data_IF_513710873839
#
_entry.id   IF_513710873839
#
_cell.length_a   1.000
_cell.length_b   1.000
_cell.length_c   1.000
_cell.angle_alpha   90.00
_cell.angle_beta   90.00
_cell.angle_gamma   90.00
#
_symmetry.space_group_name_H-M   'P 1'
#
loop_
_entity.id
_entity.type
_entity.pdbx_description
1 polymer ?
#
# COMPACT_ATOMS: atom_id res chain seq x y z
N UNK A 1 -27.05 15.26 -13.42
CA UNK A 1 -26.09 14.33 -14.40
C UNK A 1 -24.60 14.48 -14.31
N UNK A 2 -24.96 13.13 -14.44
CA UNK A 2 -23.52 12.57 -13.74
C UNK A 2 -22.33 12.35 -15.61
N UNK A 3 -21.91 13.47 -15.11
CA UNK A 3 -20.49 13.54 -16.24
C UNK A 3 -20.48 11.68 -16.75
N UNK A 4 -19.78 11.40 -17.42
CA UNK A 4 -19.39 10.22 -17.85
C UNK A 4 -17.94 10.25 -18.55
N UNK A 5 -17.17 10.64 -17.20
CA UNK A 5 -15.67 10.77 -17.55
C UNK A 5 -14.94 9.64 -17.94
N UNK A 6 -13.93 9.67 -18.73
CA UNK A 6 -13.28 8.41 -18.55
C UNK A 6 -12.47 8.40 -17.56
N UNK A 7 -12.22 6.88 -17.06
CA UNK A 7 -11.70 6.44 -16.14
C UNK A 7 -9.98 7.33 -15.65
N UNK A 8 -9.72 7.68 -16.85
CA UNK A 8 -8.12 8.34 -17.36
C UNK A 8 -8.72 9.89 -16.52
N UNK A 9 -9.93 10.98 -16.83
CA UNK A 9 -10.10 12.35 -17.13
C UNK A 9 -10.06 12.33 -15.70
N UNK A 10 -11.21 11.42 -14.58
CA UNK A 10 -11.76 11.21 -13.83
C UNK A 10 -10.42 10.90 -12.47
N UNK A 11 -9.15 9.93 -12.88
CA UNK A 11 -8.61 10.12 -11.80
C UNK A 11 -7.25 11.31 -12.09
N UNK A 12 -6.97 11.68 -12.99
CA UNK A 12 -6.73 12.73 -12.91
C UNK A 12 -7.24 14.97 -12.51
N UNK A 13 -8.39 14.70 -12.52
CA UNK A 13 -9.01 15.45 -12.02
C UNK A 13 -9.42 15.64 -10.47
N UNK A 14 -9.28 13.86 -9.93
CA UNK A 14 -9.78 14.01 -8.77
C UNK A 14 -8.06 13.71 -7.77
N UNK A 15 -7.32 13.27 -8.46
CA UNK A 15 -5.65 13.68 -8.29
C UNK A 15 -5.21 15.33 -7.79
N UNK A 16 -5.86 15.84 -8.86
CA UNK A 16 -5.74 17.69 -8.93
C UNK A 16 -6.04 18.04 -7.59
N UNK A 17 -7.61 17.82 -7.89
CA UNK A 17 -8.72 18.09 -6.73
C UNK A 17 -8.07 18.11 -5.57
N UNK A 18 -7.82 16.70 -4.81
CA UNK A 18 -7.41 16.64 -3.77
C UNK A 18 -6.75 17.31 -2.86
N UNK A 19 -5.18 17.07 -3.86
CA UNK A 19 -3.95 17.79 -3.97
C UNK A 19 -4.10 19.37 -3.40
N UNK A 20 -4.93 20.11 -4.39
CA UNK A 20 -5.33 21.23 -4.03
C UNK A 20 -5.64 21.78 -2.79
N UNK A 21 -6.84 20.67 -2.28
CA UNK A 21 -6.91 20.84 -1.12
C UNK A 21 -6.12 20.92 0.05
N UNK A 22 -4.95 20.17 -0.52
CA UNK A 22 -3.91 19.84 0.80
C UNK A 22 -2.65 21.24 0.64
N UNK A 23 -3.13 21.72 -0.30
CA UNK A 23 -1.69 23.10 -1.23
C UNK A 23 -0.51 21.63 -1.37
N UNK A 24 -0.80 20.99 -2.13
CA UNK A 24 0.13 20.17 -2.56
C UNK A 24 0.00 20.53 -4.37
N UNK A 25 1.51 19.92 -4.93
CA UNK A 25 0.96 19.20 -6.57
C UNK A 25 1.09 17.68 -6.93
N UNK A 26 1.03 17.52 -7.94
CA UNK A 26 0.63 15.86 -7.85
C UNK A 26 1.63 15.39 -9.37
N UNK A 27 2.47 14.10 -8.94
CA UNK A 27 3.83 13.64 -9.43
C UNK A 27 2.99 12.75 -10.79
N UNK A 28 2.89 13.03 -11.91
CA UNK A 28 2.03 12.64 -13.12
C UNK A 28 2.25 10.62 -12.99
N UNK A 29 3.76 10.67 -12.79
CA UNK A 29 4.50 9.26 -12.79
C UNK A 29 3.46 8.69 -11.88
N UNK A 30 3.41 8.92 -11.04
CA UNK A 30 2.39 7.94 -9.79
C UNK A 30 0.94 8.01 -10.17
N UNK A 31 0.34 8.93 -10.66
CA UNK A 31 -0.93 8.88 -11.38
C UNK A 31 -1.16 7.72 -12.09
N UNK A 32 -0.03 7.76 -13.16
CA UNK A 32 0.01 6.84 -14.07
C UNK A 32 0.27 5.48 -13.62
N UNK A 33 1.15 4.96 -12.77
CA UNK A 33 1.43 4.25 -11.79
C UNK A 33 0.90 3.54 -11.33
N UNK A 34 -0.07 4.13 -10.34
CA UNK A 34 -0.87 3.58 -9.33
C UNK A 34 -2.57 3.65 -10.05
N UNK A 35 -2.39 4.38 -10.71
CA UNK A 35 -4.08 4.44 -11.66
C UNK A 35 -3.69 3.33 -12.93
N UNK A 36 -2.81 3.01 -13.10
CA UNK A 36 -2.77 1.91 -14.27
C UNK A 36 -3.14 2.47 -15.51
N UNK A 37 -2.45 3.72 -16.16
CA UNK A 37 -3.13 4.25 -16.95
C UNK A 37 -1.76 4.69 -18.08
N UNK A 38 -2.55 5.00 -19.66
CA UNK A 38 -1.51 5.31 -20.64
C UNK A 38 -0.92 6.76 -20.43
N UNK A 39 0.29 6.84 -20.45
CA UNK A 39 0.84 8.28 -20.07
C UNK A 39 0.73 8.65 -20.94
N UNK A 40 0.69 8.86 -22.04
CA UNK A 40 0.62 10.07 -23.57
C UNK A 40 -0.37 10.51 -23.21
N UNK A 41 -1.72 9.94 -22.99
CA UNK A 41 -3.01 10.09 -22.77
C UNK A 41 -3.07 11.11 -21.56
N UNK A 42 -2.46 10.86 -20.33
CA UNK A 42 -2.35 11.58 -19.17
C UNK A 42 -2.03 13.20 -19.13
N UNK A 43 -0.66 13.15 -20.41
CA UNK A 43 -0.10 14.11 -20.93
C UNK A 43 -0.99 14.88 -21.34
N UNK A 44 -1.31 14.19 -22.46
CA UNK A 44 -2.38 15.11 -23.39
C UNK A 44 -3.74 15.33 -22.84
N UNK A 45 -4.04 15.07 -21.95
CA UNK A 45 -5.23 15.90 -21.07
C UNK A 45 -5.01 16.89 -20.23
N UNK A 46 -3.46 16.29 -19.36
CA UNK A 46 -2.98 17.76 -18.18
C UNK A 46 -2.31 18.84 -19.36
N UNK A 47 -2.24 18.61 -20.76
CA UNK A 47 -2.03 19.79 -21.54
C UNK A 47 -3.36 20.47 -22.14
N UNK A 48 -4.50 19.73 -22.66
CA UNK A 48 -5.70 20.33 -22.27
C UNK A 48 -6.58 21.58 -21.28
N UNK A 49 -5.68 21.02 -19.74
CA UNK A 49 -6.39 21.29 -18.81
C UNK A 49 -5.43 23.32 -18.56
N UNK A 50 -4.26 22.62 -19.08
CA UNK A 50 -3.06 23.65 -18.98
C UNK A 50 -3.45 24.64 -19.99
N UNK A 51 -3.78 24.38 -21.42
CA UNK A 51 -4.45 25.10 -22.41
C UNK A 51 -5.71 26.16 -22.05
N UNK A 52 -6.75 25.38 -21.50
CA UNK A 52 -7.75 25.71 -20.75
C UNK A 52 -7.71 26.92 -19.33
N UNK A 53 -6.28 26.71 -18.73
CA UNK A 53 -6.24 27.97 -17.77
C UNK A 53 -6.64 27.32 -16.33
N UNK A 54 -6.43 25.68 -16.26
CA UNK A 54 -6.79 25.21 -14.88
C UNK A 54 -5.97 24.81 -14.15
N UNK A 55 -4.86 23.93 -15.30
CA UNK A 55 -3.58 23.28 -14.66
C UNK A 55 -2.14 24.10 -14.47
N UNK A 56 -1.18 23.79 -14.72
CA UNK A 56 -0.04 24.30 -14.63
C UNK A 56 1.07 23.04 -14.57
N UNK A 57 2.16 23.17 -15.02
CA UNK A 57 3.37 22.27 -14.46
C UNK A 57 3.54 23.25 -13.26
N UNK A 58 4.39 22.55 -12.87
CA UNK A 58 5.45 23.30 -11.18
C UNK A 58 6.74 22.52 -10.95
N UNK A 59 7.15 21.62 -12.06
CA UNK A 59 8.08 21.18 -12.25
C UNK A 59 8.68 19.82 -12.98
N UNK A 60 9.78 19.40 -13.62
CA UNK A 60 9.34 18.47 -14.65
C UNK A 60 8.41 16.83 -14.31
N UNK A 61 7.50 17.37 -14.85
CA UNK A 61 6.16 16.07 -14.90
C UNK A 61 5.49 15.88 -13.17
N UNK A 62 5.64 17.64 -12.63
CA UNK A 62 4.82 17.62 -11.33
C UNK A 62 3.69 19.00 -12.03
N UNK A 63 2.55 18.43 -11.69
CA UNK A 63 1.37 19.32 -11.78
C UNK A 63 0.65 19.67 -10.94
N UNK A 64 -0.32 21.14 -10.62
CA UNK A 64 -1.38 21.40 -9.92
C UNK A 64 -2.07 22.54 -10.21
N UNK A 65 -3.35 22.51 -9.98
CA UNK A 65 -4.15 23.14 -10.01
C UNK A 65 -3.57 24.62 -9.97
N UNK A 66 -4.79 25.47 -11.06
CA UNK A 66 -3.80 26.84 -10.43
C UNK A 66 -5.21 27.26 -9.86
N UNK A 67 -4.22 28.28 -9.58
CA UNK A 67 -4.92 29.48 -8.53
C UNK A 67 -6.39 30.62 -8.94
N UNK A 68 -7.20 30.06 -9.41
CA UNK A 68 -8.47 30.63 -10.83
C UNK A 68 -9.71 30.28 -10.73
N UNK A 69 -10.40 30.85 -10.11
CA UNK A 69 -11.97 30.85 -10.04
C UNK A 69 -12.34 29.41 -10.43
N UNK A 70 -12.13 29.44 -12.34
CA UNK A 70 -12.35 28.45 -12.59
C UNK A 70 -11.77 27.25 -12.25
N UNK A 71 -10.53 26.97 -11.95
CA UNK A 71 -9.81 26.02 -11.20
C UNK A 71 -10.37 25.69 -9.78
N UNK A 72 -11.03 26.59 -9.02
CA UNK A 72 -11.36 25.73 -7.75
C UNK A 72 -12.94 25.71 -7.85
N UNK A 73 -13.44 26.14 -8.78
CA UNK A 73 -15.59 25.70 -8.76
C UNK A 73 -15.50 24.05 -9.61
N UNK A 74 -14.18 23.94 -10.40
CA UNK A 74 -14.26 22.59 -10.70
C UNK A 74 -13.66 21.63 -9.73
N UNK A 75 -12.64 22.02 -9.02
CA UNK A 75 -12.07 21.04 -7.84
C UNK A 75 -13.07 20.75 -6.61
N UNK A 76 -13.79 21.76 -6.28
CA UNK A 76 -15.13 21.68 -5.61
C UNK A 76 -16.29 20.37 -6.21
N UNK A 77 -16.40 20.37 -7.31
CA UNK A 77 -17.77 19.80 -8.08
C UNK A 77 -16.35 18.42 -8.58
N UNK A 78 -15.21 18.53 -8.96
CA UNK A 78 -14.86 16.49 -8.46
C UNK A 78 -14.73 16.06 -7.23
N UNK A 79 -14.89 17.14 -5.82
CA UNK A 79 -14.64 16.61 -4.89
C UNK A 79 -16.21 16.41 -4.04
N UNK A 80 -17.31 16.88 -4.72
CA UNK A 80 -18.61 17.16 -4.29
C UNK A 80 -18.97 15.19 -5.12
N UNK A 81 -18.53 15.27 -6.61
CA UNK A 81 -18.68 13.73 -7.12
C UNK A 81 -17.90 12.93 -6.47
N UNK A 82 -17.14 12.95 -5.72
CA UNK A 82 -15.92 11.98 -5.16
C UNK A 82 -17.19 10.98 -4.52
N UNK A 83 -17.40 9.62 -4.64
CA UNK A 83 -17.85 8.90 -4.05
C UNK A 83 -16.98 8.61 -3.09
N UNK A 84 -17.23 8.38 -1.79
CA UNK A 84 -16.69 7.60 -0.65
C UNK A 84 -17.48 6.72 -0.05
N UNK A 85 -17.04 5.18 -0.46
CA UNK A 85 -17.96 3.90 0.06
C UNK A 85 -16.80 3.10 0.66
N UNK A 86 -17.24 2.45 2.09
CA UNK A 86 -16.32 1.41 2.70
C UNK A 86 -16.13 1.87 3.97
N UNK A 87 -14.74 0.80 4.49
CA UNK A 87 -14.12 0.90 5.37
C UNK A 87 -13.20 2.05 5.41
N UNK A 88 -13.07 2.47 4.10
CA UNK A 88 -11.75 3.72 3.99
C UNK A 88 -11.92 4.96 3.70
N UNK A 89 -13.27 5.45 3.48
CA UNK A 89 -13.72 6.11 3.07
C UNK A 89 -13.39 7.85 3.56
N UNK A 90 -12.70 8.14 5.10
CA UNK A 90 -11.48 9.06 5.40
C UNK A 90 -10.47 9.15 4.10
N UNK A 91 -9.47 8.01 3.88
CA UNK A 91 -8.78 8.08 2.56
C UNK A 91 -8.92 8.62 1.36
N UNK A 92 -10.23 7.96 0.63
CA UNK A 92 -10.68 8.07 -0.85
C UNK A 92 -11.30 9.24 -0.85
N UNK A 93 -11.79 9.88 0.18
CA UNK A 93 -12.20 11.07 -0.03
C UNK A 93 -11.15 12.38 0.09
N UNK A 94 -9.97 11.96 1.02
CA UNK A 94 -9.51 13.43 1.50
C UNK A 94 -8.57 13.32 1.16
N UNK A 95 -7.73 12.42 0.86
CA UNK A 95 -6.19 12.20 0.62
C UNK A 95 -5.94 11.91 -0.96
N UNK A 96 -4.87 12.65 -1.85
CA UNK A 96 -4.64 11.86 -3.43
C UNK A 96 -4.19 9.97 -3.24
N UNK A 97 -4.66 9.51 -3.76
CA UNK A 97 -4.11 8.42 -4.35
C UNK A 97 -2.75 8.10 -4.46
N UNK A 98 -1.88 9.03 -4.88
CA UNK A 98 -0.52 9.14 -5.18
C UNK A 98 0.20 9.37 -3.97
N UNK A 99 -0.39 9.58 -2.66
CA UNK A 99 0.23 9.87 -1.77
C UNK A 99 -0.21 8.80 -0.37
N UNK A 100 -0.70 8.15 -0.37
CA UNK A 100 -0.96 6.65 0.75
C UNK A 100 -1.19 5.59 0.14
N UNK A 101 -1.02 4.73 0.84
CA UNK A 101 -2.04 3.17 0.16
C UNK A 101 -1.92 2.54 1.68
N UNK A 102 -3.23 1.55 1.38
CA UNK A 102 -3.82 0.44 2.82
C UNK A 102 -2.45 -0.13 2.33
N UNK A 103 -2.13 -0.83 3.35
CA UNK A 103 -1.39 -2.06 3.93
C UNK A 103 -2.13 -3.12 4.53
N UNK A 104 -2.46 -3.95 2.91
CA UNK A 104 -3.40 -4.79 3.80
C UNK A 104 -3.04 -6.05 2.84
N UNK A 105 -3.15 -7.31 2.87
CA UNK A 105 -2.48 -8.45 1.79
C UNK A 105 -4.06 -9.30 2.06
N UNK A 106 -4.03 -9.46 0.46
CA UNK A 106 -5.81 -10.45 0.05
C UNK A 106 -5.97 -11.42 0.86
N UNK A 107 -7.41 -10.41 1.67
CA UNK A 107 -7.86 -11.25 3.33
C UNK A 107 -7.85 -12.82 3.24
N UNK A 108 -7.07 -13.11 4.50
CA UNK A 108 -8.10 -14.32 4.64
C UNK A 108 -8.19 -14.34 5.49
N UNK A 109 -9.77 -15.03 5.86
CA UNK A 109 -10.98 -14.43 6.57
C UNK A 109 -10.67 -14.96 8.37
N UNK A 110 -9.78 -16.21 8.53
CA UNK A 110 -9.59 -16.35 9.85
C UNK A 110 -8.77 -15.82 10.29
N UNK A 111 -7.35 -14.78 9.97
CA UNK A 111 -6.77 -14.69 10.59
C UNK A 111 -6.83 -13.37 11.84
N UNK A 112 -8.30 -12.74 11.78
CA UNK A 112 -8.75 -12.62 12.94
C UNK A 112 -8.63 -10.38 12.30
N UNK A 113 -9.67 -9.93 12.40
CA UNK A 113 -9.17 -8.63 11.92
C UNK A 113 -8.14 -7.82 12.46
N UNK A 114 -7.24 -6.68 12.01
CA UNK A 114 -6.01 -6.22 12.84
C UNK A 114 -7.42 -4.71 13.66
N UNK A 115 -6.74 -4.60 14.51
CA UNK A 115 -7.44 -3.71 15.78
C UNK A 115 -7.21 -2.59 15.17
N UNK A 116 -6.13 -2.21 14.28
CA UNK A 116 -6.14 -1.21 13.14
C UNK A 116 -5.50 -1.33 11.76
N UNK A 117 -6.29 -0.60 10.58
CA UNK A 117 -5.78 -0.60 9.29
C UNK A 117 -3.93 -0.23 9.36
N UNK A 118 -3.06 -0.56 8.58
CA UNK A 118 -1.59 0.08 8.68
C UNK A 118 -2.10 0.62 7.49
N UNK A 119 -1.48 1.80 7.61
CA UNK A 119 -1.85 3.27 6.43
C UNK A 119 -0.51 3.54 6.46
N UNK A 120 0.12 3.64 5.14
CA UNK A 120 1.68 4.42 4.53
C UNK A 120 1.62 5.78 3.80
N UNK A 121 1.73 6.76 4.39
CA UNK A 121 1.24 7.63 4.04
C UNK A 121 2.90 8.30 3.93
N UNK A 122 2.85 9.48 2.35
CA UNK A 122 3.65 10.23 2.18
C UNK A 122 4.21 11.03 3.13
N UNK A 123 5.92 11.46 3.76
CA UNK A 123 6.49 11.99 4.65
C UNK A 123 6.02 13.92 4.81
N UNK A 124 5.60 13.91 2.94
CA UNK A 124 4.97 15.58 2.89
C UNK A 124 3.81 15.91 3.63
N UNK A 125 2.80 15.01 3.87
CA UNK A 125 1.15 14.80 4.31
C UNK A 125 1.62 15.02 6.07
N UNK A 126 2.88 14.88 6.40
CA UNK A 126 2.66 14.73 7.91
C UNK A 126 1.98 15.92 8.90
N UNK A 127 1.00 15.99 9.72
CA UNK A 127 0.27 17.33 10.24
C UNK A 127 -0.58 17.70 8.99
N UNK A 128 -0.99 17.17 7.87
CA UNK A 128 -1.72 17.89 7.08
C UNK A 128 -3.34 16.84 6.77
N UNK A 129 -3.07 16.02 8.02
CA UNK A 129 -3.80 14.39 7.61
C UNK A 129 -4.08 13.91 8.77
N UNK A 130 -5.91 14.09 9.18
CA UNK A 130 -5.74 13.50 10.56
C UNK A 130 -7.03 12.39 10.54
N UNK A 131 -6.71 11.35 10.19
CA UNK A 131 -7.23 9.99 9.57
C UNK A 131 -7.97 9.60 11.60
N UNK A 132 -9.24 9.08 11.43
CA UNK A 132 -9.67 9.03 12.69
C UNK A 132 -9.41 7.48 12.96
N UNK A 133 -10.13 7.20 14.46
CA UNK A 133 -9.54 6.05 15.33
C UNK A 133 -9.68 5.27 14.70
N UNK A 134 -9.02 3.77 14.39
CA UNK A 134 -8.91 2.67 13.71
C UNK A 134 -8.16 2.70 12.59
N UNK A 135 -7.13 3.42 12.44
CA UNK A 135 -6.32 3.42 11.39
C UNK A 135 -4.72 3.58 12.53
N UNK A 136 -3.77 3.38 11.72
CA UNK A 136 -2.36 3.21 11.92
C UNK A 136 -2.05 3.85 10.86
N UNK A 137 -1.59 5.36 10.79
CA UNK A 137 -1.03 6.33 9.96
C UNK A 137 0.64 6.23 10.04
N UNK A 138 1.54 5.73 8.80
CA UNK A 138 3.38 5.62 8.56
C UNK A 138 3.36 6.46 7.63
N UNK A 139 3.89 7.63 8.28
CA UNK A 139 4.61 8.60 7.63
C UNK A 139 5.92 8.24 7.14
N UNK A 140 6.12 8.11 6.00
CA UNK A 140 7.21 7.64 5.00
C UNK A 140 7.80 8.40 3.67
N UNK A 141 8.66 7.90 3.52
CA UNK A 141 9.16 8.24 1.65
C UNK A 141 8.47 7.22 0.96
N UNK A 142 7.48 7.24 -0.26
CA UNK A 142 6.59 6.29 -1.55
C UNK A 142 7.78 6.07 -2.09
N UNK A 143 8.83 6.38 -2.28
CA UNK A 143 10.00 6.36 -3.34
C UNK A 143 10.03 4.69 -3.41
N UNK A 144 10.49 3.89 -4.28
CA UNK A 144 10.15 2.20 -4.43
C UNK A 144 9.20 1.42 -3.62
N UNK A 145 8.21 1.79 -3.35
CA UNK A 145 7.32 1.52 -2.71
C UNK A 145 5.81 0.79 -3.91
N UNK A 146 5.63 0.04 -3.65
CA UNK A 146 4.41 -0.53 -4.80
C UNK A 146 2.65 -0.99 -4.12
N UNK A 147 2.12 0.05 -5.35
CA UNK A 147 0.55 -0.26 -4.73
C UNK A 147 0.16 0.23 -5.88
N UNK A 148 -1.45 0.07 -6.05
CA UNK A 148 -2.28 0.46 -7.11
C UNK A 148 -3.45 1.32 -6.64
N UNK A 149 -3.99 1.49 -7.72
CA UNK A 149 -5.80 2.33 -7.29
C UNK A 149 -6.53 0.72 -7.19
N UNK A 150 -7.15 0.54 -6.45
CA UNK A 150 -8.22 -0.38 -6.39
C UNK A 150 -9.83 0.31 -6.80
N UNK A 151 -10.10 -0.53 -8.13
CA UNK A 151 -10.81 0.17 -8.57
C UNK A 151 -12.84 -0.16 -7.98
N UNK A 152 -12.81 -0.87 -7.42
CA UNK A 152 -13.99 -1.73 -7.08
C UNK A 152 -13.91 -1.51 -5.51
N UNK A 153 -12.85 -1.33 -4.88
CA UNK A 153 -13.06 -0.62 -3.17
C UNK A 153 -12.62 1.16 -2.97
N UNK A 154 -12.73 1.48 -4.58
CA UNK A 154 -11.95 2.74 -4.89
C UNK A 154 -11.35 3.10 -3.81
N UNK A 155 -10.42 2.99 -3.68
CA UNK A 155 -9.03 3.11 -2.41
C UNK A 155 -7.48 2.47 -3.26
N UNK A 156 -6.35 3.25 -3.17
CA UNK A 156 -5.16 2.78 -3.05
C UNK A 156 -4.40 1.91 -1.83
N UNK A 157 -4.22 0.10 -2.33
CA UNK A 157 -3.97 -1.16 -1.88
C UNK A 157 -2.69 -0.99 -2.47
N UNK A 158 -1.60 -1.45 -1.03
CA UNK A 158 -0.29 -2.06 -1.48
C UNK A 158 -0.99 -3.40 -2.06
N UNK A 159 0.66 -4.02 -3.05
CA UNK A 159 0.78 -4.92 -3.86
C UNK A 159 0.89 -5.94 -2.61
N UNK A 160 0.63 -7.15 -2.55
CA UNK A 160 0.93 -8.26 -1.57
C UNK A 160 1.95 -8.51 -0.80
N UNK A 161 3.10 -8.19 -1.66
CA UNK A 161 4.37 -8.49 -1.04
C UNK A 161 4.88 -7.09 -0.36
N UNK A 162 4.65 -5.66 -1.16
CA UNK A 162 4.89 -4.25 -0.23
C UNK A 162 3.87 -4.63 1.34
N UNK A 163 2.68 -4.99 0.79
CA UNK A 163 1.90 -5.17 2.02
C UNK A 163 2.19 -5.57 3.45
N UNK A 164 3.08 -7.16 2.75
CA UNK A 164 3.73 -7.86 4.17
C UNK A 164 5.17 -7.30 4.25
N UNK A 165 5.30 -6.75 3.59
CA UNK A 165 6.81 -6.21 4.04
C UNK A 165 6.51 -4.88 4.93
N UNK A 166 5.62 -4.33 4.81
CA UNK A 166 5.01 -3.28 5.96
C UNK A 166 4.36 -3.51 7.08
N UNK A 167 3.25 -4.39 7.33
CA UNK A 167 3.17 -5.14 7.96
C UNK A 167 4.25 -5.69 9.15
N UNK A 168 5.29 -6.74 8.32
CA UNK A 168 6.85 -6.47 8.89
C UNK A 168 6.78 -5.89 9.83
N UNK A 169 7.20 -4.64 8.72
CA UNK A 169 7.98 -3.03 10.00
C UNK A 169 7.31 -2.38 10.92
N UNK A 170 5.99 -2.94 10.46
CA UNK A 170 5.39 -1.27 11.70
C UNK A 170 3.98 -1.82 12.24
N UNK A 171 3.50 -3.23 11.82
CA UNK A 171 2.53 -3.54 12.49
C UNK A 171 3.27 -5.22 13.43
N UNK A 172 4.05 -4.85 14.18
CA UNK A 172 4.74 -6.55 15.05
C UNK A 172 2.76 -6.98 15.64
N UNK A 173 2.22 -6.69 15.62
CA UNK A 173 0.62 -7.67 16.01
C UNK A 173 0.62 -8.29 15.06
N UNK A 174 0.16 -7.59 14.13
CA UNK A 174 -0.03 -8.28 12.75
C UNK A 174 0.60 -9.96 12.34
N UNK A 175 -0.27 -10.91 12.10
CA UNK A 175 0.37 -12.29 12.13
C UNK A 175 0.64 -12.42 10.36
N UNK A 176 1.71 -11.62 10.24
CA UNK A 176 2.26 -11.56 8.97
C UNK A 176 2.92 -13.13 8.60
N UNK A 177 3.43 -13.07 9.56
CA UNK A 177 4.12 -14.75 9.06
C UNK A 177 3.35 -15.80 8.98
N UNK A 178 1.98 -16.02 9.26
CA UNK A 178 0.84 -16.63 9.36
C UNK A 178 0.29 -16.84 7.69
N UNK A 179 0.18 -15.57 7.36
CA UNK A 179 0.36 -14.92 6.18
C UNK A 179 0.83 -15.84 5.19
N UNK A 180 2.19 -15.44 5.39
CA UNK A 180 3.38 -16.06 4.34
C UNK A 180 3.30 -17.42 4.50
N UNK A 181 3.23 -17.94 5.55
CA UNK A 181 3.08 -19.53 5.77
C UNK A 181 2.31 -19.95 4.83
N UNK A 182 0.31 -19.66 4.13
CA UNK A 182 0.25 -20.36 4.17
C UNK A 182 -0.04 -20.03 2.25
N UNK A 183 0.95 -19.30 2.15
CA UNK A 183 0.70 -18.36 0.82
C UNK A 183 1.87 -18.48 0.23
N UNK A 184 2.91 -19.57 0.67
CA UNK A 184 4.35 -19.61 0.27
C UNK A 184 4.66 -19.96 -0.97
N UNK A 185 3.59 -20.73 -1.79
CA UNK A 185 3.53 -20.98 -3.21
C UNK A 185 3.51 -20.23 -3.78
N UNK A 186 3.02 -18.94 -3.59
CA UNK A 186 2.46 -17.42 -4.70
C UNK A 186 2.99 -16.31 -4.43
N UNK A 187 3.50 -16.07 -3.20
CA UNK A 187 4.24 -15.04 -2.77
C UNK A 187 5.71 -15.08 -2.89
N UNK A 188 6.03 -13.82 -3.53
CA UNK A 188 7.42 -13.22 -3.96
C UNK A 188 8.45 -13.07 -2.74
N UNK A 189 8.96 -13.83 -2.19
CA UNK A 189 9.62 -13.87 -0.73
C UNK A 189 10.79 -13.35 -0.89
N UNK A 190 11.55 -13.33 -2.07
CA UNK A 190 12.65 -12.14 -2.80
C UNK A 190 12.36 -11.16 -2.55
N UNK A 191 11.39 -10.27 -3.18
CA UNK A 191 10.45 -9.47 -3.53
C UNK A 191 9.62 -8.87 -1.82
N UNK A 192 9.60 -9.41 -0.50
CA UNK A 192 8.97 -9.12 0.51
C UNK A 192 10.41 -9.06 1.32
N UNK A 193 11.59 -9.40 1.16
CA UNK A 193 12.50 -9.03 1.47
C UNK A 193 13.59 -8.29 1.43
N UNK A 194 13.18 -8.06 -0.17
CA UNK A 194 14.16 -6.34 -0.40
C UNK A 194 13.18 -5.04 -0.37
N UNK A 195 11.93 -5.16 0.08
CA UNK A 195 11.21 -3.78 0.65
C UNK A 195 11.11 -3.80 2.03
N UNK A 196 11.59 -4.85 2.95
CA UNK A 196 11.93 -5.07 3.91
C UNK A 196 12.99 -3.83 4.67
N UNK A 197 12.80 -3.03 6.25
CA UNK A 197 13.76 -3.05 6.45
C UNK A 197 14.84 -3.90 7.06
N UNK A 198 15.83 -3.94 7.75
CA UNK A 198 16.60 -4.81 7.88
C UNK A 198 16.41 -5.43 9.55
N UNK A 199 15.38 -4.81 9.87
CA UNK A 199 14.96 -4.93 11.42
C UNK A 199 14.11 -6.15 10.87
N UNK A 200 12.98 -6.01 9.91
CA UNK A 200 12.09 -6.68 9.86
C UNK A 200 12.14 -8.20 8.27
N UNK A 201 13.75 -7.88 7.93
CA UNK A 201 14.16 -8.99 7.13
C UNK A 201 14.50 -9.56 7.82
N UNK A 202 15.87 -9.70 9.31
CA UNK A 202 15.65 -10.38 10.40
C UNK A 202 14.25 -11.31 10.70
N UNK A 203 13.26 -10.40 11.09
CA UNK A 203 11.86 -11.16 11.42
C UNK A 203 11.27 -12.44 10.76
N UNK A 204 11.58 -11.86 9.29
CA UNK A 204 11.25 -12.59 8.04
C UNK A 204 12.37 -13.93 7.91
N UNK A 205 13.33 -13.96 8.16
CA UNK A 205 14.56 -14.86 7.86
C UNK A 205 14.63 -15.76 9.17
N UNK A 206 14.35 -14.94 10.52
CA UNK A 206 13.87 -15.89 11.73
C UNK A 206 12.78 -16.64 11.26
N UNK A 207 12.02 -16.22 10.96
CA UNK A 207 10.83 -16.88 10.91
C UNK A 207 10.46 -18.39 9.36
N UNK A 208 11.33 -17.62 8.72
CA UNK A 208 11.72 -18.86 7.37
C UNK A 208 12.75 -20.10 7.60
N UNK A 209 13.66 -19.53 8.73
CA UNK A 209 14.63 -20.57 9.26
C UNK A 209 13.86 -21.56 10.43
N UNK A 210 13.16 -21.25 10.99
CA UNK A 210 12.16 -21.73 12.03
C UNK A 210 11.47 -22.43 11.33
N UNK A 211 10.53 -22.24 10.16
CA UNK A 211 9.78 -23.15 9.01
C UNK A 211 10.35 -24.36 8.45
N UNK A 212 11.46 -23.52 8.00
CA UNK A 212 12.78 -24.76 7.13
C UNK A 212 12.72 -26.05 7.82
N UNK A 213 13.42 -25.70 9.33
CA UNK A 213 14.33 -26.51 10.28
C UNK A 213 12.84 -27.39 10.85
N UNK A 214 11.85 -26.71 11.32
CA UNK A 214 10.71 -27.91 11.70
C UNK A 214 9.95 -28.82 11.08
N UNK A 215 9.43 -28.10 9.36
CA UNK A 215 8.95 -29.22 8.47
C UNK A 215 9.96 -29.83 7.46
N UNK A 216 11.02 -29.47 7.43
CA UNK A 216 12.68 -30.16 6.54
C UNK A 216 12.39 -29.74 4.89
N UNK A 217 11.43 -29.30 4.51
CA UNK A 217 11.25 -28.58 3.12
C UNK A 217 12.23 -27.72 3.33
N UNK A 218 12.06 -27.53 1.74
CA UNK A 218 13.48 -26.24 1.11
C UNK A 218 12.08 -25.25 1.04
N UNK A 219 12.22 -24.02 1.29
CA UNK A 219 11.55 -22.73 0.93
C UNK A 219 12.47 -21.93 -0.53
N UNK A 220 12.01 -21.52 -1.22
CA UNK A 220 12.37 -20.80 -2.55
C UNK A 220 12.69 -19.87 -2.32
N UNK A 221 14.08 -19.26 -2.17
CA UNK A 221 14.04 -17.95 -1.89
C UNK A 221 15.95 -17.70 -2.64
N UNK A 222 16.13 -16.36 -3.33
CA UNK A 222 17.28 -15.92 -3.81
C UNK A 222 18.16 -15.65 -2.66
N UNK A 223 17.88 -15.25 -0.96
CA UNK A 223 18.66 -14.79 -0.01
C UNK A 223 18.97 -15.96 1.02
N UNK A 224 20.06 -16.04 1.59
CA UNK A 224 20.50 -16.77 3.03
C UNK A 224 19.22 -16.50 4.27
N UNK A 225 18.31 -16.99 4.33
CA UNK A 225 17.63 -16.58 5.74
C UNK A 225 17.92 -17.11 7.02
N UNK A 226 19.18 -18.23 7.12
CA UNK A 226 19.86 -18.76 8.03
C UNK A 226 20.81 -18.14 8.76
N UNK A 227 21.20 -17.44 7.75
CA UNK A 227 22.53 -16.31 7.94
C UNK A 227 22.06 -14.82 8.81
N UNK A 228 20.75 -14.79 8.03
CA UNK A 228 20.28 -13.51 8.80
C UNK A 228 19.14 -13.74 9.71
N UNK A 229 19.06 -14.71 10.33
CA UNK A 229 17.97 -15.26 11.48
C UNK A 229 18.41 -14.83 12.96
N UNK A 230 17.49 -13.96 13.84
CA UNK A 230 17.79 -13.59 14.58
C UNK A 230 17.42 -14.27 16.30
N UNK A 231 18.21 -15.61 16.63
CA UNK A 231 17.97 -16.18 18.29
C UNK A 231 17.13 -15.44 18.92
N UNK A 232 17.12 -14.04 19.22
CA UNK A 232 16.55 -13.24 20.27
C UNK A 232 14.82 -13.34 19.85
N UNK A 233 14.89 -13.09 18.50
CA UNK A 233 13.51 -12.41 17.84
C UNK A 233 12.81 -14.50 18.13
N UNK A 234 13.46 -15.31 17.52
CA UNK A 234 13.27 -17.06 17.68
C UNK A 234 12.50 -16.95 19.22
N UNK A 235 13.34 -16.94 20.02
CA UNK A 235 13.21 -17.01 21.72
C UNK A 235 11.87 -16.54 22.46
N UNK A 236 11.74 -15.15 21.46
CA UNK A 236 10.35 -14.07 21.72
C UNK A 236 8.80 -14.75 21.07
N UNK A 237 9.01 -15.55 19.85
CA UNK A 237 7.98 -15.67 19.48
C UNK A 237 7.60 -17.13 18.97
N UNK A 238 8.60 -18.08 19.67
CA UNK A 238 8.93 -19.51 19.91
C UNK A 238 7.44 -20.24 19.88
N UNK A 239 6.69 -19.83 21.03
CA UNK A 239 5.31 -20.64 21.12
C UNK A 239 4.34 -20.01 19.86
N UNK A 240 4.29 -19.08 19.38
CA UNK A 240 3.55 -18.17 18.43
C UNK A 240 3.71 -19.43 17.04
N UNK A 241 5.38 -19.63 16.44
CA UNK A 241 5.64 -20.06 15.55
C UNK A 241 5.17 -21.48 15.40
N UNK A 242 5.43 -22.09 16.82
CA UNK A 242 5.15 -23.50 17.58
C UNK A 242 3.99 -23.88 16.92
N UNK A 243 2.93 -23.22 17.64
CA UNK A 243 1.46 -22.90 17.41
C UNK A 243 0.81 -23.00 15.75
N UNK A 244 1.35 -22.22 14.73
CA UNK A 244 1.30 -22.01 13.82
C UNK A 244 1.93 -23.02 13.05
N UNK A 245 2.89 -23.77 13.03
CA UNK A 245 3.20 -25.10 12.14
C UNK A 245 2.16 -26.39 12.72
N UNK A 246 2.45 -26.54 14.07
CA UNK A 246 2.12 -27.93 14.47
C UNK A 246 0.58 -28.01 15.34
N UNK A 247 0.14 -26.83 15.40
CA UNK A 247 -1.47 -27.20 15.72
C UNK A 247 -2.42 -27.15 14.40
N UNK A 248 -1.92 -27.21 13.19
CA UNK A 248 -2.15 -27.18 11.30
C UNK A 248 -1.68 -28.56 10.90
N UNK A 249 -1.33 -29.51 12.02
CA UNK A 249 -0.90 -31.48 12.01
C UNK A 249 -0.21 -31.51 10.69
N UNK A 250 0.64 -30.40 10.18
CA UNK A 250 2.17 -30.49 9.95
C UNK A 250 3.28 -31.07 10.27
N UNK A 251 3.30 -31.24 11.76
CA UNK A 251 4.19 -32.59 12.37
C UNK A 251 3.92 -33.91 11.90
N UNK A 252 2.43 -34.31 11.81
CA UNK A 252 2.56 -35.64 10.99
C UNK A 252 2.41 -35.94 10.24
N UNK A 253 2.60 -35.03 9.07
CA UNK A 253 3.12 -35.61 8.33
C UNK A 253 4.33 -36.24 7.53
N UNK A 254 5.63 -36.04 8.27
CA UNK A 254 6.82 -36.95 8.65
C UNK A 254 6.02 -38.48 8.95
N UNK A 255 5.04 -38.76 9.51
CA UNK A 255 4.55 -40.28 9.70
C UNK A 255 4.26 -40.91 7.92
N UNK A 256 4.10 -40.36 7.28
CA UNK A 256 4.06 -41.22 5.96
C UNK A 256 5.32 -41.74 4.81
#
# INVERSE_FOLDING_TARGET
MALRVSKLRWAVLLELAKAWRLNLDVPVARIVRVFGLNSGLVYKFLRELRDDGIAREVGRGRWALRDTGKARALAEYVLETAEGSGSHEYWARSVPEVYYYIAEPPSIEWLGFPEKTLVVVDSLLQGRVDPPEGYLPVYTSLRGRAWRYDWDLKVSMSLPEQSLADLLAYDPAYPAEQYIYHNLSWLNLDEIARRTNPRSLRRLSTFLAFLRTATGKQIATGFDYFRLADPAILEKRLGEYTSLVFANGVAEERRV
#
